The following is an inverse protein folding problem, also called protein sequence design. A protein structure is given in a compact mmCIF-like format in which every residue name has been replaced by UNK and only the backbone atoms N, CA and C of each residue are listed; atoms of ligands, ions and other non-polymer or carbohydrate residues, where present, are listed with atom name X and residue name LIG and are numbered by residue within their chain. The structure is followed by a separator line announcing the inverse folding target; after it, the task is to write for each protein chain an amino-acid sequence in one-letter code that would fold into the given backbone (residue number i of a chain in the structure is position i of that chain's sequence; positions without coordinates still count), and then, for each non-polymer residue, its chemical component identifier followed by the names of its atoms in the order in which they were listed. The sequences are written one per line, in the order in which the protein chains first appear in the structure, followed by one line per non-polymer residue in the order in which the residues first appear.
data_IF_628842948683
#
_entry.id   IF_628842948683
#
_cell.length_a   1.000
_cell.length_b   1.000
_cell.length_c   1.000
_cell.angle_alpha   90.00
_cell.angle_beta   90.00
_cell.angle_gamma   90.00
#
_symmetry.space_group_name_H-M   'P 1'
#
loop_
_entity.id
_entity.type
_entity.pdbx_description
1 polymer ?
#
# COMPACT_ATOMS: atom_id res chain seq x y z
N UNK A 1 7.88 0.24 16.78
CA UNK A 1 7.24 0.13 18.11
C UNK A 1 5.80 -0.54 18.24
N UNK A 2 4.98 0.03 17.41
CA UNK A 2 3.54 -0.67 17.41
C UNK A 2 3.59 -1.93 16.84
N UNK A 3 3.86 -2.36 15.98
CA UNK A 3 4.10 -3.99 14.95
C UNK A 3 4.83 -4.90 16.26
N UNK A 4 5.79 -4.73 17.61
CA UNK A 4 6.14 -5.25 18.48
C UNK A 4 5.12 -5.64 19.64
N UNK A 5 4.52 -4.20 20.05
CA UNK A 5 2.98 -4.55 20.88
C UNK A 5 2.17 -5.18 20.29
N UNK A 6 1.80 -5.29 18.77
CA UNK A 6 0.26 -6.13 18.30
C UNK A 6 1.55 -7.29 18.43
N UNK A 7 2.38 -7.81 18.14
CA UNK A 7 2.81 -9.34 18.80
C UNK A 7 3.18 -9.98 19.67
N UNK A 8 3.01 -9.25 20.91
CA UNK A 8 3.10 -9.03 22.14
C UNK A 8 1.26 -9.51 22.70
N UNK A 9 0.86 -8.72 22.03
CA UNK A 9 -0.71 -8.08 22.60
C UNK A 9 -1.55 -9.68 21.77
N UNK A 10 -1.85 -9.15 20.38
CA UNK A 10 -2.96 -10.08 20.16
C UNK A 10 -2.90 -11.30 19.91
N UNK A 11 -1.88 -12.10 20.17
CA UNK A 11 -1.76 -13.46 20.63
C UNK A 11 -2.79 -13.63 21.83
N UNK A 12 -2.54 -13.11 23.06
CA UNK A 12 -2.82 -12.69 24.43
C UNK A 12 -4.78 -12.73 24.16
N UNK A 13 -5.09 -12.06 23.35
CA UNK A 13 -6.56 -12.10 22.79
C UNK A 13 -7.46 -13.41 22.36
N UNK A 14 -8.06 -13.97 23.50
CA UNK A 14 -9.06 -14.49 23.28
C UNK A 14 -10.17 -14.93 22.19
N UNK A 15 -10.48 -13.53 21.63
CA UNK A 15 -10.96 -13.70 20.19
C UNK A 15 -9.82 -14.07 18.92
N UNK A 16 -8.60 -13.89 19.72
CA UNK A 16 -8.02 -14.22 18.10
C UNK A 16 -7.43 -16.08 17.99
N UNK A 17 -7.79 -15.89 17.09
CA UNK A 17 -7.68 -17.75 16.52
C UNK A 17 -6.16 -18.04 15.77
N UNK A 18 -4.77 -18.58 16.73
CA UNK A 18 -3.90 -19.02 15.91
C UNK A 18 -3.85 -19.78 14.55
N UNK A 19 -4.66 -20.38 14.52
CA UNK A 19 -4.80 -22.23 13.73
C UNK A 19 -5.51 -21.24 12.98
N UNK A 20 -6.79 -20.44 12.96
CA UNK A 20 -7.83 -20.04 12.30
C UNK A 20 -6.78 -18.51 11.16
N UNK A 21 -6.09 -17.64 12.11
CA UNK A 21 -5.90 -16.64 11.68
C UNK A 21 -4.66 -15.89 11.55
N UNK A 22 -3.80 -17.28 12.11
CA UNK A 22 -2.70 -17.03 11.89
C UNK A 22 -1.29 -16.80 12.90
N UNK A 23 -0.07 -16.30 13.15
CA UNK A 23 0.84 -15.84 13.82
C UNK A 23 0.06 -14.09 13.61
N UNK A 24 0.46 -13.14 14.40
CA UNK A 24 -0.15 -11.76 13.68
C UNK A 24 1.37 -11.01 13.46
N UNK A 25 1.20 -10.53 12.39
CA UNK A 25 2.42 -9.65 12.09
C UNK A 25 3.97 -10.78 12.07
N UNK A 26 3.37 -11.85 11.17
CA UNK A 26 4.37 -12.54 10.90
C UNK A 26 5.38 -12.27 10.32
N UNK A 27 6.07 -13.11 9.63
CA UNK A 27 7.29 -12.88 8.43
C UNK A 27 7.14 -12.83 7.56
N UNK A 28 5.77 -13.38 6.90
CA UNK A 28 5.51 -13.35 5.51
C UNK A 28 4.69 -11.45 5.57
N UNK A 29 3.88 -11.69 6.12
CA UNK A 29 3.37 -9.98 5.93
C UNK A 29 4.58 -9.22 6.58
N UNK A 30 5.36 -9.31 7.09
CA UNK A 30 6.41 -8.27 6.92
C UNK A 30 7.07 -8.09 5.73
N UNK A 31 7.36 -9.47 5.33
CA UNK A 31 8.19 -8.78 4.06
C UNK A 31 7.41 -8.57 3.18
N UNK A 32 6.18 -9.06 2.87
CA UNK A 32 4.81 -8.43 1.66
C UNK A 32 5.53 -6.65 2.11
N UNK A 33 4.88 -6.56 3.23
CA UNK A 33 5.77 -5.02 3.63
C UNK A 33 6.36 -3.95 3.13
N UNK A 34 7.66 -4.86 3.45
CA UNK A 34 8.61 -3.90 2.91
C UNK A 34 9.14 -4.23 1.77
N UNK A 35 8.56 -5.42 1.31
CA UNK A 35 8.57 -5.07 -0.62
C UNK A 35 7.66 -3.60 -1.58
N UNK A 36 6.47 -3.84 -0.50
CA UNK A 36 5.45 -2.81 -1.04
C UNK A 36 6.22 -1.49 -0.68
N UNK A 37 6.98 -1.04 -0.24
CA UNK A 37 7.82 -0.23 0.13
C UNK A 37 9.26 0.14 -0.44
N UNK A 38 9.60 -0.90 -0.54
CA UNK A 38 11.00 -0.97 -1.68
C UNK A 38 10.75 -1.05 -3.24
N UNK A 39 10.58 -2.28 -3.44
CA UNK A 39 10.07 -2.55 -5.16
C UNK A 39 9.12 -1.79 -5.84
N UNK A 40 7.77 -2.28 -5.29
CA UNK A 40 6.52 -1.80 -5.43
C UNK A 40 6.66 -0.48 -5.65
N UNK A 41 7.23 0.74 -4.97
CA UNK A 41 6.74 2.18 -4.97
C UNK A 41 8.03 2.26 -6.22
N UNK A 42 9.45 2.13 -5.99
CA UNK A 42 10.01 2.04 -7.55
C UNK A 42 9.24 1.93 -9.18
N UNK A 43 8.43 0.86 -8.61
CA UNK A 43 7.83 0.54 -10.27
C UNK A 43 6.78 1.51 -10.16
N UNK A 44 5.93 1.89 -9.24
CA UNK A 44 4.65 2.57 -9.12
C UNK A 44 5.35 3.87 -9.89
N UNK A 45 6.71 4.83 -8.90
CA UNK A 45 6.87 6.16 -9.56
C UNK A 45 7.28 5.71 -10.93
N UNK A 46 7.99 4.98 -11.36
CA UNK A 46 8.22 4.77 -12.96
C UNK A 46 6.91 4.91 -13.98
N UNK A 47 5.77 3.90 -13.33
CA UNK A 47 4.13 3.82 -13.73
C UNK A 47 3.81 5.50 -13.74
N UNK A 48 4.03 5.78 -13.08
CA UNK A 48 3.82 7.63 -13.27
C UNK A 48 4.58 8.58 -14.01
N UNK A 49 5.62 8.23 -14.58
CA UNK A 49 6.51 8.70 -15.38
C UNK A 49 7.47 9.92 -14.56
N UNK A 50 7.74 9.06 -13.10
CA UNK A 50 8.89 9.83 -12.34
C UNK A 50 10.24 8.72 -12.52
N UNK A 51 11.58 9.51 -13.14
CA UNK A 51 12.37 8.87 -13.02
C UNK A 51 12.85 8.53 -11.87
N UNK A 52 12.98 7.75 -12.18
CA UNK A 52 14.06 6.53 -11.25
C UNK A 52 15.68 6.40 -11.49
N UNK A 53 16.42 6.87 -11.04
CA UNK A 53 17.84 6.54 -11.33
C UNK A 53 18.39 5.13 -10.52
N UNK A 54 19.38 4.37 -11.14
CA UNK A 54 19.73 3.31 -10.47
C UNK A 54 20.51 3.42 -9.39
N UNK A 55 20.84 4.45 -8.68
CA UNK A 55 21.80 4.94 -7.68
C UNK A 55 20.17 5.25 -6.78
N UNK A 56 19.36 5.80 -6.92
CA UNK A 56 18.18 5.96 -6.14
C UNK A 56 17.36 4.33 -5.79
N UNK A 57 17.06 3.66 -6.75
CA UNK A 57 16.68 2.41 -6.45
C UNK A 57 17.61 1.39 -5.84
N UNK A 58 18.68 1.79 -5.36
CA UNK A 58 20.07 0.97 -4.50
C UNK A 58 19.50 1.52 -3.21
N UNK A 59 19.32 2.65 -2.79
CA UNK A 59 19.29 3.31 -1.66
C UNK A 59 17.79 3.14 -1.24
N UNK A 60 16.78 3.05 -2.26
CA UNK A 60 15.55 3.14 -1.49
C UNK A 60 15.78 1.52 -1.25
N UNK A 61 16.33 0.53 -2.00
CA UNK A 61 16.51 -0.78 -1.06
C UNK A 61 16.92 -1.29 -0.09
N UNK A 62 18.14 -0.70 -0.06
CA UNK A 62 19.29 -0.59 1.15
C UNK A 62 18.20 0.16 2.41
N UNK A 63 17.73 1.28 2.16
CA UNK A 63 16.75 1.70 3.18
C UNK A 63 15.56 0.78 3.69
N UNK A 64 14.91 0.57 2.41
CA UNK A 64 13.72 -0.57 2.79
C UNK A 64 14.59 -1.78 3.63
N UNK A 65 15.35 -2.39 3.12
CA UNK A 65 16.35 -3.72 3.63
C UNK A 65 16.60 -3.32 5.12
N UNK A 66 17.14 -2.58 5.70
CA UNK A 66 17.47 -1.83 6.86
C UNK A 66 16.31 -1.92 8.29
N UNK A 67 15.01 -0.98 7.05
CA UNK A 67 13.75 -0.92 8.06
C UNK A 67 12.86 -2.67 8.48
N UNK A 68 12.84 -3.17 7.23
CA UNK A 68 12.77 -4.68 7.34
C UNK A 68 13.52 -5.38 8.81
N UNK A 69 15.07 -5.16 8.44
CA UNK A 69 15.57 -5.90 9.28
C UNK A 69 14.89 -5.30 10.65
N UNK A 70 15.34 -3.77 11.52
CA UNK A 70 15.03 -3.56 12.35
C UNK A 70 13.32 -3.89 12.76
N UNK A 71 12.93 -3.99 12.25
CA UNK A 71 11.21 -4.68 12.18
C UNK A 71 11.32 -6.28 12.66
N UNK A 72 12.30 -6.59 12.52
CA UNK A 72 12.55 -8.13 12.86
C UNK A 72 12.43 -9.25 11.90
N UNK A 73 12.59 -8.73 10.54
CA UNK A 73 12.37 -9.43 9.16
C UNK A 73 13.62 -10.29 9.45
N UNK A 74 13.84 -11.53 9.26
CA UNK A 74 14.92 -12.66 9.14
C UNK A 74 15.46 -12.22 7.63
N UNK A 75 17.23 -12.29 8.05
CA UNK A 75 18.18 -11.84 7.19
C UNK A 75 17.85 -12.60 5.55
N UNK A 76 17.93 -13.92 5.78
CA UNK A 76 17.69 -14.83 4.59
C UNK A 76 16.19 -14.23 3.98
N UNK A 77 15.49 -13.52 4.48
CA UNK A 77 14.25 -12.43 3.59
C UNK A 77 14.52 -11.55 3.21
N UNK A 78 15.83 -10.78 3.33
CA UNK A 78 16.19 -9.27 2.97
C UNK A 78 16.85 -9.74 1.67
N UNK A 79 15.97 -8.86 0.60
CA UNK A 79 17.13 -8.45 -0.77
C UNK A 79 18.19 -7.42 -0.62
N UNK A 80 18.88 -7.37 -1.45
CA UNK A 80 19.43 -6.64 -1.90
C UNK A 80 19.32 -5.34 -3.08
N UNK A 81 18.77 -5.87 -3.89
CA UNK A 81 18.40 -5.23 -5.15
C UNK A 81 16.83 -5.31 -5.12
N UNK A 82 16.47 -4.48 -6.26
CA UNK A 82 15.19 -4.55 -6.91
C UNK A 82 14.12 -5.81 -7.68
N UNK A 83 14.82 -5.91 -8.44
CA UNK A 83 14.62 -7.35 -9.12
C UNK A 83 14.71 -8.45 -7.93
N UNK A 84 15.40 -8.59 -7.15
CA UNK A 84 15.32 -9.56 -6.58
C UNK A 84 14.26 -9.28 -5.51
N UNK A 85 13.87 -8.42 -5.28
CA UNK A 85 12.65 -7.86 -4.77
C UNK A 85 11.54 -7.90 -5.22
N UNK A 86 11.44 -7.67 -6.19
CA UNK A 86 10.34 -7.93 -7.18
C UNK A 86 10.22 -9.86 -7.32
N UNK A 87 11.09 -10.40 -7.32
CA UNK A 87 10.72 -12.38 -7.51
C UNK A 87 10.28 -12.55 -5.53
N UNK A 88 10.88 -11.83 -5.11
CA UNK A 88 10.42 -11.98 -3.48
C UNK A 88 9.08 -11.65 -3.18
N UNK A 89 8.74 -10.31 -3.59
CA UNK A 89 7.70 -10.14 -3.66
C UNK A 89 6.35 -11.03 -4.46
N UNK A 90 6.41 -11.68 -5.73
CA UNK A 90 5.83 -12.44 -6.28
C UNK A 90 5.53 -13.71 -5.69
N UNK A 91 6.72 -14.30 -5.06
CA UNK A 91 6.85 -15.60 -4.46
C UNK A 91 6.25 -15.57 -2.72
N UNK A 92 5.95 -14.36 -2.40
CA UNK A 92 4.95 -13.95 -1.08
C UNK A 92 3.93 -13.48 -1.49
N UNK A 93 3.20 -12.98 -2.81
CA UNK A 93 1.93 -12.97 -3.47
C UNK A 93 1.47 -14.73 -3.61
N UNK A 94 2.18 -15.32 -4.02
CA UNK A 94 1.35 -16.57 -4.17
C UNK A 94 1.50 -17.38 -2.74
N UNK A 95 1.88 -16.92 -1.77
CA UNK A 95 1.30 -17.69 -0.14
C UNK A 95 0.37 -16.94 0.08
N UNK A 96 -0.09 -15.97 0.10
CA UNK A 96 -1.16 -15.32 0.27
C UNK A 96 -2.42 -15.34 0.45
N UNK A 97 -3.13 -15.55 1.21
CA UNK A 97 -4.69 -16.03 1.32
C UNK A 97 -5.78 -14.96 0.41
N UNK A 98 -7.16 -15.73 0.33
CA UNK A 98 -7.79 -14.70 -0.69
C UNK A 98 -8.28 -13.58 0.16
N UNK A 99 -8.73 -12.53 -0.21
CA UNK A 99 -8.98 -11.27 -0.13
C UNK A 99 -10.38 -11.72 0.92
N UNK A 100 -10.64 -11.47 2.14
CA UNK A 100 -11.89 -11.91 2.98
C UNK A 100 -12.94 -10.62 3.25
N UNK A 101 -13.48 -10.19 4.27
CA UNK A 101 -13.98 -9.39 4.83
C UNK A 101 -12.82 -7.98 5.09
N UNK A 102 -12.12 -8.45 5.84
CA UNK A 102 -11.03 -7.38 6.62
C UNK A 102 -10.39 -6.61 5.52
N UNK A 103 -10.08 -7.79 4.37
CA UNK A 103 -9.88 -6.87 2.90
C UNK A 103 -10.42 -6.30 1.88
N UNK A 104 -11.76 -6.51 2.20
CA UNK A 104 -13.00 -5.41 1.92
C UNK A 104 -13.20 -3.95 2.65
N UNK A 105 -13.20 -4.36 3.80
CA UNK A 105 -13.24 -3.28 4.71
C UNK A 105 -12.22 -2.08 4.66
N UNK A 106 -10.90 -2.88 4.70
CA UNK A 106 -9.70 -2.10 4.84
C UNK A 106 -9.53 -1.34 3.02
N UNK A 107 -10.16 -1.66 1.86
CA UNK A 107 -10.57 -1.66 0.86
C UNK A 107 -11.32 -0.19 0.65
N UNK A 108 -12.40 -0.44 1.53
CA UNK A 108 -13.47 0.65 1.45
C UNK A 108 -12.85 2.00 2.23
N UNK A 109 -12.20 1.75 3.58
CA UNK A 109 -11.51 2.70 4.24
C UNK A 109 -10.23 3.47 3.63
N UNK A 110 -9.43 2.96 3.27
CA UNK A 110 -8.69 3.60 2.20
C UNK A 110 -8.98 3.86 0.97
N UNK A 111 -10.36 3.72 -0.01
CA UNK A 111 -10.77 4.33 -0.77
C UNK A 111 -11.29 5.39 -0.34
N UNK A 112 -12.10 5.86 0.68
CA UNK A 112 -12.26 7.22 1.48
C UNK A 112 -11.92 8.16 1.95
N UNK A 113 -10.49 7.55 1.77
CA UNK A 113 -9.45 8.66 2.78
C UNK A 113 -9.07 10.25 2.11
N UNK A 114 -9.28 10.11 1.13
CA UNK A 114 -9.33 11.48 0.50
C UNK A 114 -10.58 12.16 1.35
N UNK A 115 -11.63 11.98 2.03
CA UNK A 115 -12.42 12.59 2.51
C UNK A 115 -12.33 12.95 3.89
N UNK A 116 -11.49 12.32 4.65
CA UNK A 116 -10.40 12.82 5.76
C UNK A 116 -9.61 13.62 6.22
N UNK A 117 -9.52 13.96 4.60
CA UNK A 117 -8.29 15.05 4.86
C UNK A 117 -9.07 16.34 5.21
N UNK A 118 -8.38 17.32 6.08
CA UNK A 118 -8.34 18.72 6.17
C UNK A 118 -8.25 19.81 5.16
N UNK A 119 -8.73 20.53 4.42
CA UNK A 119 -8.35 21.78 3.62
C UNK A 119 -8.15 22.66 3.93
N UNK A 120 -7.45 23.52 4.91
CA UNK A 120 -7.77 24.71 5.95
C UNK A 120 -8.28 25.99 4.95
N UNK A 121 -7.32 25.72 3.46
CA UNK A 121 -7.20 26.65 2.70
C UNK A 121 -8.51 26.73 1.89
N UNK A 122 -9.27 26.02 1.93
CA UNK A 122 -10.65 26.06 1.47
C UNK A 122 -11.53 25.75 2.15
N UNK A 123 -11.77 25.71 3.67
CA UNK A 123 -12.24 25.64 4.11
C UNK A 123 -13.74 26.70 4.12
N UNK A 124 -13.23 27.99 3.72
CA UNK A 124 -13.71 29.39 3.61
C UNK A 124 -15.07 29.43 2.25
N UNK A 125 -15.10 28.44 1.59
CA UNK A 125 -15.81 28.07 0.68
C UNK A 125 -16.25 26.90 0.47
N UNK A 126 -17.20 26.60 0.98
CA UNK A 126 -17.89 24.80 1.26
C UNK A 126 -17.95 24.29 0.01
N UNK A 127 -18.62 24.57 -1.19
CA UNK A 127 -19.06 24.44 -2.14
C UNK A 127 -17.47 23.68 -3.13
N UNK A 128 -16.89 24.54 -3.26
CA UNK A 128 -15.18 24.26 -3.61
C UNK A 128 -14.17 23.22 -2.63
N UNK A 129 -14.88 23.24 -1.55
CA UNK A 129 -13.79 22.37 -0.12
C UNK A 129 -14.45 21.10 -1.44
N UNK A 130 -16.23 20.51 -0.94
CA UNK A 130 -16.67 19.27 -1.48
C UNK A 130 -16.06 19.00 -3.00
N UNK A 131 -15.80 19.94 -3.88
CA UNK A 131 -15.19 19.77 -5.07
C UNK A 131 -14.28 19.46 -5.37
N UNK A 132 -13.22 19.80 -4.58
CA UNK A 132 -11.83 19.61 -4.63
C UNK A 132 -11.57 18.16 -3.62
N UNK A 133 -12.24 17.93 -2.98
CA UNK A 133 -12.26 16.03 -2.24
C UNK A 133 -12.84 15.02 -2.57
N UNK A 134 -13.61 15.60 -3.94
CA UNK A 134 -14.44 14.10 -5.21
C UNK A 134 -12.98 14.62 -6.02
N UNK A 135 -12.00 15.31 -6.08
CA UNK A 135 -11.39 15.52 -7.60
C UNK A 135 -10.31 14.61 -7.36
N UNK A 136 -9.81 15.14 -5.58
CA UNK A 136 -8.64 14.25 -4.80
C UNK A 136 -9.06 12.79 -4.62
N UNK A 137 -10.23 12.69 -4.56
CA UNK A 137 -11.03 11.01 -4.54
C UNK A 137 -10.49 10.37 -5.95
N UNK A 138 -11.34 10.63 -6.88
CA UNK A 138 -11.57 10.58 -8.47
C UNK A 138 -9.76 10.28 -8.77
N UNK A 139 -8.75 11.37 -8.18
CA UNK A 139 -7.35 10.94 -8.92
C UNK A 139 -7.24 10.19 -7.92
N UNK A 140 -7.31 9.61 -6.32
CA UNK A 140 -6.75 8.24 -6.08
C UNK A 140 -7.47 7.14 -6.33
N UNK A 141 -8.22 7.07 -6.61
CA UNK A 141 -9.16 6.05 -7.25
C UNK A 141 -8.65 5.38 -8.80
N UNK A 142 -8.25 6.87 -9.79
CA UNK A 142 -7.61 6.50 -11.09
C UNK A 142 -6.37 5.94 -10.77
N UNK A 143 -5.62 6.52 -9.93
CA UNK A 143 -4.10 5.99 -9.40
C UNK A 143 -4.03 4.54 -9.06
N UNK A 144 -5.38 4.00 -8.55
CA UNK A 144 -5.18 2.40 -7.91
C UNK A 144 -6.19 1.54 -9.37
N UNK A 145 -6.70 2.36 -9.77
CA UNK A 145 -7.26 1.96 -10.68
C UNK A 145 -6.12 1.41 -12.18
N UNK A 146 -4.97 2.22 -12.02
CA UNK A 146 -3.77 2.05 -12.93
C UNK A 146 -3.08 0.39 -12.85
N UNK A 147 -2.95 0.58 -11.25
CA UNK A 147 -2.47 -0.55 -10.51
C UNK A 147 -3.11 -2.02 -9.95
N UNK A 148 -4.44 -1.82 -9.94
CA UNK A 148 -5.00 -3.14 -9.58
C UNK A 148 -6.42 -3.21 -11.03
N UNK A 149 -6.10 -4.26 -11.66
CA UNK A 149 -6.78 -5.05 -12.93
C UNK A 149 -8.45 -4.93 -12.07
N UNK A 150 -8.99 -5.21 -13.37
CA UNK A 150 -10.62 -5.62 -12.78
C UNK A 150 -10.78 -6.31 -11.64
N UNK A 151 -10.05 -7.81 -12.18
CA UNK A 151 -10.37 -8.91 -11.27
C UNK A 151 -9.78 -8.90 -9.70
N UNK A 152 -9.26 -7.57 -9.83
CA UNK A 152 -8.72 -7.36 -8.58
C UNK A 152 -8.78 -6.55 -7.53
N UNK A 153 -9.51 -5.52 -8.22
CA UNK A 153 -10.73 -4.22 -7.44
C UNK A 153 -11.64 -4.88 -7.11
N UNK A 154 -13.00 -5.98 -8.06
CA UNK A 154 -14.14 -6.07 -7.45
C UNK A 154 -14.18 -7.05 -5.74
N UNK A 155 -13.13 -7.61 -5.58
CA UNK A 155 -13.04 -8.32 -4.23
C UNK A 155 -12.44 -7.86 -3.46
N UNK A 156 -11.99 -6.56 -3.54
CA UNK A 156 -11.82 -5.28 -2.77
C UNK A 156 -12.88 -4.10 -2.47
N UNK A 157 -13.81 -4.64 -3.32
CA UNK A 157 -15.12 -3.24 -3.72
C UNK A 157 -14.79 -2.00 -4.02
N UNK A 158 -13.84 -1.62 -4.54
CA UNK A 158 -13.03 -0.70 -5.13
C UNK A 158 -13.79 0.12 -6.31
N UNK A 159 -14.48 0.80 -6.48
CA UNK A 159 -15.01 1.75 -7.41
C UNK A 159 -14.15 1.59 -8.80
N UNK A 160 -15.35 1.13 -9.89
CA UNK A 160 -14.66 1.58 -11.60
C UNK A 160 -14.57 2.96 -12.16
N UNK A 161 -13.78 3.67 -11.82
CA UNK A 161 -13.44 4.96 -12.15
C UNK A 161 -12.53 5.47 -13.18
N UNK A 162 -12.80 5.27 -14.60
CA UNK A 162 -11.99 5.80 -15.60
C UNK A 162 -11.64 6.99 -15.68
N UNK A 163 -10.99 7.75 -15.18
CA UNK A 163 -10.41 8.89 -15.38
C UNK A 163 -9.58 9.07 -16.41
N UNK A 164 -9.64 10.56 -17.15
CA UNK A 164 -8.63 10.73 -18.26
C UNK A 164 -7.48 11.04 -17.66
N UNK A 165 -6.36 10.04 -18.07
CA UNK A 165 -5.05 10.12 -17.88
C UNK A 165 -4.01 11.75 -17.93
N UNK A 166 -4.52 12.46 -18.77
CA UNK A 166 -4.01 13.61 -19.08
C UNK A 166 -4.65 14.80 -17.90
N UNK A 167 -5.45 14.15 -16.85
CA UNK A 167 -5.72 15.37 -16.07
C UNK A 167 -5.06 15.16 -14.38
N UNK A 168 -4.48 13.90 -14.60
CA UNK A 168 -3.02 14.03 -13.65
C UNK A 168 -2.20 14.38 -13.40
N UNK A 169 -1.80 14.84 -14.99
CA UNK A 169 -0.19 15.53 -15.59
C UNK A 169 -0.39 16.85 -15.18
N UNK A 170 -1.92 17.85 -14.86
CA UNK A 170 -2.43 18.72 -14.41
C UNK A 170 -2.26 19.09 -13.55
N UNK A 171 -2.83 18.02 -11.86
CA UNK A 171 -2.89 17.97 -10.70
C UNK A 171 -1.50 18.51 -10.16
N UNK A 172 -0.97 19.35 -10.64
CA UNK A 172 0.64 19.62 -9.46
C UNK A 172 0.22 20.08 -7.88
N UNK A 173 1.00 20.16 -7.30
CA UNK A 173 0.83 20.31 -6.06
C UNK A 173 0.10 21.75 -5.20
#
# INVERSE_FOLDING_TARGET
MVHAMVRRHLPKNPEWDNAKDGLPVNQIDMVATYLAFGPVMLVGMRALGIPVLPHDSKAVMHLWKYVGWLMGVQEKWLVDDERAGLVRLYQTYMTQSRPDWTSKGLGVALSKEPFGRTLPEWEKWPLLHELRLKSIYQQHLSVTSLFFGKGQRRPLVLPELVFPWFLLLTAGP
#
